data_IF_162064346924
#
_entry.id   IF_162064346924
#
_cell.length_a   1.000
_cell.length_b   1.000
_cell.length_c   1.000
_cell.angle_alpha   90.00
_cell.angle_beta   90.00
_cell.angle_gamma   90.00
#
_symmetry.space_group_name_H-M   'P 1'
#
loop_
_entity.id
_entity.type
_entity.pdbx_description
1 polymer ?
#
# COMPACT_ATOMS: atom_id res chain seq x y z
N UNK A 1 -0.42 13.65 21.67
CA UNK A 1 -1.40 12.88 23.08
C UNK A 1 -1.00 11.03 22.83
N UNK A 2 -0.39 10.37 23.72
CA UNK A 2 -0.15 8.89 23.73
C UNK A 2 -1.66 8.55 24.26
N UNK A 3 -2.80 8.37 23.92
CA UNK A 3 -3.83 8.15 24.07
C UNK A 3 -4.72 8.19 22.81
N UNK A 4 -5.58 7.11 22.30
CA UNK A 4 -6.93 6.77 21.63
C UNK A 4 -7.69 7.47 22.19
N UNK A 5 -8.19 8.94 21.68
CA UNK A 5 -8.82 9.84 21.89
C UNK A 5 -8.86 10.57 20.44
N UNK A 6 -10.34 10.02 20.09
CA UNK A 6 -10.46 11.05 18.84
C UNK A 6 -11.39 12.24 19.09
N UNK A 7 -10.62 13.19 18.39
CA UNK A 7 -11.28 14.45 18.13
C UNK A 7 -12.63 14.83 18.44
N UNK A 8 -13.72 13.53 17.38
CA UNK A 8 -14.77 13.46 17.10
C UNK A 8 -14.86 12.07 16.92
N UNK A 9 -15.26 11.34 17.85
CA UNK A 9 -16.31 10.27 18.69
C UNK A 9 -16.66 9.56 16.86
N UNK A 10 -15.98 8.12 16.63
CA UNK A 10 -16.45 7.54 15.15
C UNK A 10 -15.90 8.11 13.94
N UNK A 11 -15.45 9.12 14.04
CA UNK A 11 -14.78 9.81 12.63
C UNK A 11 -12.90 9.33 12.28
N UNK A 12 -13.35 9.29 11.07
CA UNK A 12 -11.76 8.98 10.62
C UNK A 12 -10.65 9.36 11.04
N UNK A 13 -9.59 8.95 10.85
CA UNK A 13 -8.13 9.65 11.41
C UNK A 13 -7.15 8.86 10.17
N UNK A 14 -6.24 9.41 9.55
CA UNK A 14 -4.91 9.36 9.18
C UNK A 14 -4.21 8.05 9.67
N UNK A 15 -4.48 7.04 9.44
CA UNK A 15 -3.99 5.70 9.92
C UNK A 15 -3.02 5.54 9.27
N UNK A 16 -2.07 5.96 7.87
CA UNK A 16 -0.97 5.20 7.46
C UNK A 16 -0.16 6.57 7.36
N UNK A 17 -0.44 7.69 7.84
CA UNK A 17 0.17 8.66 7.96
C UNK A 17 0.15 10.21 6.26
N UNK A 18 -0.43 9.60 5.97
CA UNK A 18 -1.01 10.32 3.94
C UNK A 18 -1.38 11.43 4.11
N UNK A 19 -1.70 12.47 5.31
CA UNK A 19 -1.45 13.95 5.14
C UNK A 19 0.09 14.29 5.51
N UNK A 20 1.08 13.53 5.86
CA UNK A 20 2.28 14.22 5.81
C UNK A 20 2.80 13.83 4.03
N UNK A 21 2.39 12.71 3.64
CA UNK A 21 2.49 12.13 2.09
C UNK A 21 3.00 13.05 1.27
N UNK A 22 2.01 13.46 0.95
CA UNK A 22 1.71 14.99 0.21
C UNK A 22 2.24 15.99 0.03
N UNK A 23 2.10 16.48 1.11
CA UNK A 23 2.99 18.01 1.74
C UNK A 23 4.65 17.38 1.23
N UNK A 24 5.05 16.13 1.83
CA UNK A 24 6.02 16.18 2.09
C UNK A 24 6.87 16.21 0.17
N UNK A 25 6.31 15.41 -0.37
CA UNK A 25 6.63 15.39 -1.84
C UNK A 25 6.38 16.76 -2.75
N UNK A 26 5.49 17.81 -1.84
CA UNK A 26 5.07 19.33 -2.51
C UNK A 26 6.20 19.99 -2.41
N UNK A 27 6.44 20.02 -1.24
CA UNK A 27 7.83 20.12 -0.53
C UNK A 27 8.89 20.32 -1.09
N UNK A 28 8.97 18.98 -1.45
CA UNK A 28 10.23 18.63 -2.59
C UNK A 28 10.46 19.23 -3.68
N UNK A 29 9.28 19.19 -4.61
CA UNK A 29 9.12 19.66 -5.72
C UNK A 29 9.34 20.98 -5.76
N UNK A 30 8.96 22.02 -4.90
CA UNK A 30 9.00 23.54 -4.49
C UNK A 30 10.39 23.57 -4.67
N UNK A 31 11.38 22.79 -3.69
CA UNK A 31 12.67 22.80 -3.54
C UNK A 31 13.31 22.86 -4.80
N UNK A 32 13.17 21.51 -5.07
CA UNK A 32 13.93 21.52 -6.72
C UNK A 32 13.34 22.47 -7.55
N UNK A 33 12.57 22.84 -8.07
CA UNK A 33 12.45 23.31 -9.35
C UNK A 33 12.87 24.99 -8.49
N UNK A 34 12.83 25.94 -7.72
CA UNK A 34 13.65 27.09 -7.20
C UNK A 34 14.92 26.49 -7.62
N UNK A 35 16.05 25.20 -7.31
CA UNK A 35 17.06 25.39 -7.01
C UNK A 35 17.39 25.64 -8.64
N UNK A 36 16.81 24.59 -9.79
CA UNK A 36 17.17 24.60 -10.64
C UNK A 36 16.80 25.72 -11.45
N UNK A 37 15.62 26.44 -11.50
CA UNK A 37 15.77 28.03 -11.85
C UNK A 37 16.46 28.77 -11.12
N UNK A 38 17.22 28.82 -10.51
CA UNK A 38 17.90 29.93 -10.09
C UNK A 38 18.98 29.35 -10.45
N UNK A 39 19.61 28.01 -10.73
CA UNK A 39 21.28 27.89 -10.95
C UNK A 39 21.04 27.64 -12.56
N UNK A 40 20.11 27.99 -13.17
CA UNK A 40 19.40 27.79 -14.93
C UNK A 40 19.87 26.53 -15.39
N UNK A 41 19.41 25.72 -14.47
CA UNK A 41 19.46 24.38 -14.50
C UNK A 41 18.56 23.83 -15.99
N UNK A 42 18.69 22.30 -16.67
CA UNK A 42 17.49 22.52 -17.45
C UNK A 42 16.83 21.30 -16.16
N UNK A 43 15.19 21.24 -17.09
CA UNK A 43 14.97 20.05 -16.50
C UNK A 43 12.97 20.10 -15.71
N UNK A 44 12.67 19.07 -15.91
CA UNK A 44 10.52 19.59 -15.65
C UNK A 44 10.50 18.97 -13.95
N UNK A 45 10.39 19.36 -13.03
CA UNK A 45 9.76 18.99 -12.03
C UNK A 45 7.72 19.32 -11.89
N UNK A 46 7.20 18.19 -11.93
CA UNK A 46 6.01 17.43 -11.98
C UNK A 46 5.60 16.76 -10.35
N UNK A 47 4.57 17.37 -9.52
CA UNK A 47 4.01 16.76 -8.06
C UNK A 47 2.86 16.59 -9.07
N UNK A 48 2.48 15.03 -8.05
CA UNK A 48 1.40 14.48 -8.39
C UNK A 48 0.58 14.30 -7.51
N UNK A 49 -0.50 14.76 -7.36
CA UNK A 49 -1.49 14.91 -6.31
C UNK A 49 -2.11 13.23 -6.90
N UNK A 50 -2.01 12.06 -5.53
CA UNK A 50 -2.82 10.81 -5.74
C UNK A 50 -3.43 10.55 -4.43
N UNK A 51 -4.95 10.60 -5.04
CA UNK A 51 -6.06 10.58 -3.97
C UNK A 51 -6.08 8.89 -3.82
N UNK A 52 -6.56 8.52 -2.66
CA UNK A 52 -7.31 7.52 -2.79
C UNK A 52 -6.62 5.94 -2.71
N UNK A 53 -4.98 6.13 -2.34
CA UNK A 53 -4.16 5.05 -1.71
C UNK A 53 -4.50 3.62 -1.31
N UNK A 54 -5.52 4.19 -0.06
CA UNK A 54 -5.86 2.79 0.62
C UNK A 54 -6.93 1.72 0.30
N UNK A 55 -7.83 2.02 -1.07
CA UNK A 55 -8.91 1.40 -2.02
C UNK A 55 -9.55 1.82 -3.13
N UNK A 56 -8.38 2.66 -3.45
CA UNK A 56 -9.45 3.63 -4.57
C UNK A 56 -8.40 3.73 -5.75
N UNK A 57 -7.27 2.91 -5.37
CA UNK A 57 -6.29 2.67 -6.52
C UNK A 57 -5.74 4.28 -7.47
N UNK A 58 -5.50 5.22 -6.74
CA UNK A 58 -6.10 6.56 -7.83
C UNK A 58 -4.84 6.50 -8.66
N UNK A 59 -3.67 6.00 -8.61
CA UNK A 59 -2.73 5.85 -9.23
C UNK A 59 -2.86 4.92 -10.51
N UNK A 60 -3.47 4.36 -10.10
CA UNK A 60 -3.51 3.25 -11.63
C UNK A 60 -4.76 3.46 -12.36
N UNK A 61 -5.50 4.80 -11.88
CA UNK A 61 -6.28 5.22 -12.68
C UNK A 61 -5.61 6.37 -13.22
N UNK A 62 -4.52 7.39 -12.48
CA UNK A 62 -3.82 7.89 -13.62
C UNK A 62 -2.77 7.37 -14.12
N UNK A 63 -2.20 6.45 -14.26
CA UNK A 63 -1.21 5.33 -15.31
C UNK A 63 -2.19 5.07 -16.28
N UNK A 64 -3.48 4.13 -16.12
CA UNK A 64 -4.13 4.02 -17.23
C UNK A 64 -4.75 5.47 -18.14
N UNK A 65 -4.73 6.57 -17.62
CA UNK A 65 -4.89 7.68 -18.37
C UNK A 65 -3.47 8.49 -18.90
N UNK A 66 -2.37 7.92 -18.52
CA UNK A 66 -1.19 8.09 -19.59
C UNK A 66 -0.39 8.92 -19.24
N UNK A 67 -0.78 10.01 -17.80
CA UNK A 67 -0.14 10.92 -16.70
C UNK A 67 0.98 10.67 -16.20
N UNK A 68 2.08 9.23 -16.89
CA UNK A 68 3.18 9.16 -16.81
C UNK A 68 3.75 8.64 -17.93
N UNK A 69 3.48 8.70 -18.89
CA UNK A 69 3.89 7.90 -20.30
C UNK A 69 5.23 9.08 -20.47
N UNK A 70 5.29 10.32 -20.58
CA UNK A 70 6.64 11.12 -20.54
C UNK A 70 7.32 11.31 -19.37
N UNK A 71 7.49 10.64 -18.74
CA UNK A 71 8.13 10.85 -17.30
C UNK A 71 9.54 10.41 -17.39
N UNK A 72 10.35 11.07 -16.98
CA UNK A 72 11.66 9.94 -17.14
C UNK A 72 11.96 8.96 -15.67
N UNK A 73 11.39 9.53 -14.56
CA UNK A 73 11.63 8.89 -13.37
C UNK A 73 10.84 9.29 -11.87
N UNK A 74 10.21 8.75 -11.24
CA UNK A 74 9.27 9.21 -10.07
C UNK A 74 9.95 8.45 -8.80
N UNK A 75 9.71 9.61 -7.83
CA UNK A 75 10.00 9.70 -6.76
C UNK A 75 8.95 9.76 -5.60
N UNK A 76 8.77 9.24 -4.56
CA UNK A 76 7.71 9.17 -3.81
C UNK A 76 8.59 8.93 -2.24
N UNK A 77 7.72 8.47 -1.06
CA UNK A 77 8.33 8.43 0.13
C UNK A 77 7.04 7.76 0.98
N UNK A 78 7.33 6.95 1.92
CA UNK A 78 6.03 7.10 3.25
C UNK A 78 6.76 7.19 4.50
N UNK A 79 5.48 7.86 5.26
CA UNK A 79 6.17 7.78 6.86
C UNK A 79 6.09 6.04 7.37
N UNK A 80 7.42 6.35 8.11
CA UNK A 80 7.59 4.93 8.97
C UNK A 80 7.64 5.12 10.07
N UNK A 81 8.36 3.82 10.30
CA UNK A 81 8.70 4.01 12.15
C UNK A 81 10.66 3.65 11.66
N UNK A 82 10.82 4.11 10.40
CA UNK A 82 12.60 3.87 10.29
C UNK A 82 12.68 4.90 9.39
N UNK A 83 14.37 5.47 8.97
CA UNK A 83 14.46 5.49 8.09
C UNK A 83 15.40 5.22 7.07
N UNK A 84 15.24 5.54 6.08
CA UNK A 84 15.91 4.09 4.78
C UNK A 84 15.24 4.09 3.50
N UNK A 85 16.00 3.65 2.14
CA UNK A 85 15.11 3.31 1.38
C UNK A 85 14.41 2.10 1.21
N UNK A 86 13.22 2.66 0.91
CA UNK A 86 12.13 1.26 0.82
C UNK A 86 12.50 0.64 -0.45
N UNK A 87 13.37 -0.37 -0.74
CA UNK A 87 13.45 -1.16 -1.46
C UNK A 87 12.59 -2.36 -1.03
N UNK A 88 11.56 -2.58 -1.77
CA UNK A 88 10.55 -4.10 -1.57
C UNK A 88 9.95 -4.14 -3.16
N UNK A 89 9.84 -5.49 -2.97
CA UNK A 89 9.43 -6.22 -3.88
C UNK A 89 7.89 -6.52 -3.46
N UNK A 90 6.63 -5.91 -3.82
CA UNK A 90 5.38 -6.27 -3.21
C UNK A 90 4.20 -6.36 -3.95
N UNK A 91 3.64 -7.33 -3.47
CA UNK A 91 2.51 -8.45 -4.38
C UNK A 91 1.46 -7.65 -5.38
N UNK A 92 1.21 -8.05 -6.79
CA UNK A 92 -0.04 -7.44 -7.33
C UNK A 92 -1.43 -7.82 -6.13
N UNK A 93 -2.68 -7.06 -6.64
CA UNK A 93 -3.72 -7.45 -5.53
C UNK A 93 -4.82 -7.04 -7.11
N UNK A 94 -5.97 -7.62 -6.14
CA UNK A 94 -7.19 -7.56 -7.08
C UNK A 94 -8.32 -8.21 -5.42
N UNK A 95 -9.25 -7.51 -5.94
CA UNK A 95 -10.46 -7.41 -4.72
C UNK A 95 -11.64 -6.70 -5.56
N UNK A 96 -12.39 -7.76 -5.49
CA UNK A 96 -14.08 -8.35 -5.86
C UNK A 96 -14.95 -8.39 -4.84
N UNK A 97 -15.84 -8.08 -4.87
CA UNK A 97 -17.33 -8.07 -4.15
C UNK A 97 -18.04 -9.71 -5.38
N UNK A 98 -18.75 -10.46 -4.39
CA UNK A 98 -19.43 -11.56 -5.18
C UNK A 98 -20.63 -11.24 -4.26
N UNK A 99 -21.53 -11.00 -4.82
CA UNK A 99 -23.05 -10.40 -4.01
C UNK A 99 -23.69 -12.07 -5.26
N UNK A 100 -24.37 -12.37 -4.01
CA UNK A 100 -25.08 -13.62 -4.34
C UNK A 100 -27.00 -13.31 -3.85
N UNK A 101 -27.68 -13.93 -5.20
CA UNK A 101 -29.30 -13.17 -5.05
C UNK A 101 -30.01 -15.02 -4.84
N UNK A 102 -30.51 -15.04 -4.08
CA UNK A 102 -31.65 -16.56 -3.83
C UNK A 102 -33.06 -15.73 -3.97
N UNK A 103 -34.03 -16.75 -3.50
CA UNK A 103 -35.62 -16.67 -2.87
C UNK A 103 -35.69 -16.66 -1.38
N UNK A 104 -36.03 -15.57 -0.81
CA UNK A 104 -36.22 -15.37 1.02
C UNK A 104 -37.56 -17.18 1.03
N UNK A 105 -37.71 -17.40 1.76
CA UNK A 105 -39.04 -18.49 2.24
C UNK A 105 -38.62 -18.84 3.84
N UNK A 106 -39.61 -19.03 4.73
CA UNK A 106 -39.79 -19.51 5.80
C UNK A 106 -39.21 -20.48 6.29
N UNK A 107 -38.17 -20.65 6.82
CA UNK A 107 -37.24 -21.82 6.78
C UNK A 107 -37.71 -23.30 7.12
N UNK A 108 -38.68 -22.77 8.27
CA UNK A 108 -39.33 -23.98 8.99
C UNK A 108 -40.37 -24.64 7.96
N UNK A 109 -41.15 -24.14 7.57
CA UNK A 109 -42.59 -24.17 7.07
C UNK A 109 -42.82 -24.18 5.59
N UNK A 110 -41.49 -23.29 4.83
CA UNK A 110 -41.92 -23.37 3.49
C UNK A 110 -39.85 -23.17 2.74
N UNK A 111 -39.09 -24.03 3.23
CA UNK A 111 -37.78 -23.99 3.12
C UNK A 111 -37.52 -24.49 1.76
N UNK A 112 -38.24 -25.53 0.74
CA UNK A 112 -38.46 -26.05 -0.14
C UNK A 112 -38.75 -25.05 -1.47
N UNK A 113 -39.18 -23.78 -0.95
CA UNK A 113 -39.37 -22.50 -1.84
C UNK A 113 -37.84 -21.83 -2.25
N UNK A 114 -37.28 -21.81 -1.23
CA UNK A 114 -36.37 -20.76 -0.98
C UNK A 114 -35.35 -21.11 -1.21
N UNK A 115 -34.32 -20.20 -1.65
CA UNK A 115 -32.49 -20.63 -2.13
C UNK A 115 -31.74 -19.52 -1.45
N UNK A 116 -31.05 -20.07 -0.55
CA UNK A 116 -30.09 -19.36 0.08
C UNK A 116 -28.63 -18.51 -0.29
N UNK A 117 -28.86 -17.33 -0.65
CA UNK A 117 -27.82 -16.96 -0.87
C UNK A 117 -26.46 -17.06 0.03
N UNK A 118 -26.36 -17.04 1.14
CA UNK A 118 -25.71 -17.44 2.09
C UNK A 118 -25.04 -18.73 1.89
N UNK A 119 -25.80 -19.64 1.73
CA UNK A 119 -25.40 -21.10 1.68
C UNK A 119 -24.56 -20.82 0.56
N UNK A 120 -24.66 -20.09 -0.77
CA UNK A 120 -23.67 -20.20 -1.87
C UNK A 120 -22.31 -19.43 -1.40
N UNK A 121 -22.59 -18.40 -0.55
CA UNK A 121 -21.06 -17.96 -0.24
C UNK A 121 -20.07 -18.78 0.74
N UNK A 122 -21.17 -19.62 1.56
CA UNK A 122 -20.31 -20.79 2.38
C UNK A 122 -19.86 -21.47 1.50
N UNK A 123 -20.72 -22.39 0.09
CA UNK A 123 -19.55 -22.96 -0.91
C UNK A 123 -18.79 -22.67 -1.55
N UNK A 124 -18.86 -21.31 -1.99
CA UNK A 124 -17.87 -20.66 -2.42
C UNK A 124 -16.89 -20.35 -1.44
N UNK A 125 -16.68 -20.43 -0.42
CA UNK A 125 -15.78 -20.17 0.79
C UNK A 125 -14.81 -21.83 0.62
N UNK A 126 -15.57 -22.41 1.10
CA UNK A 126 -15.00 -23.78 1.37
C UNK A 126 -14.90 -24.22 -0.25
N UNK A 127 -15.02 -23.82 -1.43
CA UNK A 127 -14.32 -24.21 -2.81
C UNK A 127 -13.22 -23.37 -2.81
N UNK A 128 -13.44 -22.37 -2.57
CA UNK A 128 -11.81 -21.18 -2.31
C UNK A 128 -10.58 -22.17 -1.58
N UNK A 129 -11.16 -22.57 -0.45
CA UNK A 129 -10.20 -23.71 0.62
C UNK A 129 -9.58 -24.51 -0.30
N UNK A 130 -10.34 -25.53 -1.34
CA UNK A 130 -9.75 -26.50 -1.81
C UNK A 130 -8.92 -26.08 -2.66
N UNK A 131 -9.09 -24.70 -3.50
CA UNK A 131 -8.41 -24.27 -4.40
C UNK A 131 -7.12 -23.43 -4.01
N UNK A 132 -6.77 -23.39 -2.39
CA UNK A 132 -5.84 -22.94 -2.07
C UNK A 132 -4.53 -24.07 -1.94
N UNK A 133 -4.74 -25.57 -2.07
CA UNK A 133 -3.97 -26.54 -2.60
C UNK A 133 -3.08 -26.41 -3.80
N UNK A 134 -4.01 -25.80 -5.06
CA UNK A 134 -3.59 -25.88 -6.18
C UNK A 134 -3.31 -24.63 -6.91
N UNK A 135 -2.95 -23.46 -5.62
CA UNK A 135 -2.54 -22.12 -6.61
C UNK A 135 -0.83 -22.19 -5.53
N UNK A 136 -0.15 -20.74 -6.53
CA UNK A 136 1.64 -21.12 -6.05
C UNK A 136 1.57 -20.70 -4.66
N UNK A 137 2.55 -21.17 -3.97
CA UNK A 137 2.66 -21.27 -2.69
C UNK A 137 2.91 -19.21 -2.34
N UNK A 138 3.41 -18.71 -3.26
CA UNK A 138 3.52 -17.52 -2.94
C UNK A 138 2.12 -16.12 -3.49
N UNK A 139 1.05 -16.64 -3.85
CA UNK A 139 -0.37 -16.42 -3.92
C UNK A 139 -1.34 -16.39 -2.36
N UNK A 140 -1.81 -15.64 -2.07
CA UNK A 140 -2.84 -15.44 -1.22
C UNK A 140 -4.30 -15.35 -1.49
N UNK A 141 -5.15 -15.75 -0.95
CA UNK A 141 -6.22 -15.12 -0.94
C UNK A 141 -7.24 -15.21 0.02
N UNK A 142 -7.60 -14.20 0.68
CA UNK A 142 -8.53 -13.82 1.61
C UNK A 142 -9.44 -13.96 1.21
N UNK A 143 -10.89 -13.45 2.24
CA UNK A 143 -12.16 -13.42 2.77
C UNK A 143 -13.02 -12.51 3.89
N UNK A 144 -13.91 -11.88 3.28
CA UNK A 144 -14.72 -10.90 4.59
C UNK A 144 -16.56 -11.59 3.71
N UNK A 145 -16.97 -12.16 4.72
CA UNK A 145 -18.34 -11.88 4.75
C UNK A 145 -18.74 -10.00 5.07
N UNK A 146 -19.26 -9.86 3.99
CA UNK A 146 -20.13 -8.05 4.28
C UNK A 146 -21.26 -8.30 4.46
N UNK A 147 -21.99 -9.17 3.77
CA UNK A 147 -23.51 -9.32 4.41
C UNK A 147 -23.54 -10.71 4.59
N UNK A 148 -24.40 -10.95 5.36
CA UNK A 148 -24.65 -12.64 5.96
C UNK A 148 -26.16 -12.63 5.51
N UNK A 149 -27.10 -11.61 4.51
CA UNK A 149 -28.13 -11.71 4.77
C UNK A 149 -29.76 -11.60 5.57
N UNK A 150 -29.28 -10.81 7.03
CA UNK A 150 -29.47 -10.56 8.35
C UNK A 150 -29.45 -11.54 9.15
N UNK A 151 -29.99 -11.16 10.30
CA UNK A 151 -29.80 -11.83 11.67
C UNK A 151 -31.06 -13.00 11.74
N UNK A 152 -31.93 -13.14 11.07
CA UNK A 152 -32.89 -14.08 11.43
C UNK A 152 -32.68 -15.43 11.17
N UNK A 153 -32.52 -16.91 11.86
CA UNK A 153 -32.34 -17.79 11.51
C UNK A 153 -33.60 -18.71 10.68
N UNK A 154 -34.67 -18.47 10.64
CA UNK A 154 -36.01 -18.45 10.59
C UNK A 154 -36.07 -18.19 8.80
N UNK A 155 -35.41 -17.43 8.73
CA UNK A 155 -35.32 -16.49 6.91
C UNK A 155 -34.83 -17.37 6.48
N UNK A 156 -34.94 -17.73 4.83
CA UNK A 156 -33.67 -18.15 3.88
C UNK A 156 -33.33 -16.85 3.59
N UNK A 157 -31.78 -16.57 3.54
CA UNK A 157 -31.22 -15.27 3.22
C UNK A 157 -31.11 -15.39 1.48
N UNK A 158 -32.23 -14.25 1.07
CA UNK A 158 -32.10 -13.82 -0.19
C UNK A 158 -30.91 -13.08 -1.05
N UNK A 159 -30.14 -12.64 0.07
CA UNK A 159 -29.03 -12.13 -0.28
C UNK A 159 -28.19 -12.01 0.85
N UNK A 160 -26.67 -12.30 -0.07
CA UNK A 160 -25.45 -12.46 0.95
C UNK A 160 -24.69 -11.66 -0.26
N UNK A 161 -23.57 -11.17 0.55
CA UNK A 161 -21.86 -10.64 -0.20
C UNK A 161 -20.75 -11.30 0.59
N UNK A 162 -19.66 -11.67 -0.19
CA UNK A 162 -18.36 -11.81 0.33
C UNK A 162 -17.51 -10.68 -0.35
N UNK A 163 -16.53 -10.40 0.13
CA UNK A 163 -15.62 -9.56 -0.34
C UNK A 163 -14.14 -10.69 -0.23
N UNK A 164 -13.73 -10.64 -1.50
CA UNK A 164 -12.25 -11.38 -1.64
C UNK A 164 -11.19 -10.85 -2.24
N UNK A 165 -10.26 -11.06 -1.35
CA UNK A 165 -8.88 -10.11 -1.78
C UNK A 165 -7.68 -10.93 -1.89
N UNK A 166 -7.27 -11.24 -3.25
CA UNK A 166 -6.69 -11.81 -4.47
C UNK A 166 -5.09 -11.28 -4.39
N UNK A 167 -4.17 -11.98 -3.73
CA UNK A 167 -2.52 -11.55 -4.29
C UNK A 167 -1.56 -12.40 -4.99
N UNK A 168 -0.90 -11.95 -5.49
CA UNK A 168 0.45 -12.67 -6.20
C UNK A 168 1.63 -11.54 -6.37
N UNK A 169 2.63 -12.44 -6.92
CA UNK A 169 3.78 -12.39 -6.90
C UNK A 169 3.83 -11.04 -8.31
N UNK A 170 2.78 -11.50 -9.40
CA UNK A 170 2.95 -10.71 -10.57
C UNK A 170 1.48 -10.26 -11.41
N UNK A 171 1.09 -9.22 -11.69
CA UNK A 171 -0.49 -9.01 -11.90
C UNK A 171 -0.86 -10.00 -12.57
N UNK A 172 0.46 -11.31 -13.86
CA UNK A 172 -0.84 -12.04 -14.67
C UNK A 172 -1.39 -13.24 -13.92
N UNK A 173 -0.60 -13.40 -12.73
CA UNK A 173 -0.86 -14.69 -12.20
C UNK A 173 -1.97 -14.27 -10.86
N UNK A 174 -2.24 -13.19 -10.68
CA UNK A 174 -3.18 -12.59 -9.76
C UNK A 174 -4.77 -12.68 -10.84
N UNK A 175 -4.38 -12.21 -11.94
CA UNK A 175 -5.36 -12.13 -12.50
C UNK A 175 -6.09 -13.67 -13.01
N UNK A 176 -4.93 -14.80 -13.35
CA UNK A 176 -5.40 -15.97 -13.67
C UNK A 176 -6.36 -16.72 -12.55
N UNK A 177 -5.49 -16.14 -11.35
CA UNK A 177 -6.08 -16.66 -9.50
C UNK A 177 -7.94 -16.24 -9.69
N UNK A 178 -7.74 -15.09 -10.19
CA UNK A 178 -9.17 -14.68 -9.73
C UNK A 178 -9.96 -15.29 -10.90
N UNK A 179 -9.40 -15.43 -12.67
CA UNK A 179 -10.74 -16.17 -12.94
C UNK A 179 -10.87 -17.58 -12.25
N UNK A 180 -10.28 -18.20 -11.84
CA UNK A 180 -10.20 -19.09 -11.16
C UNK A 180 -11.06 -19.49 -10.24
N UNK A 181 -11.29 -17.99 -9.21
CA UNK A 181 -11.72 -18.08 -8.08
C UNK A 181 -13.39 -17.64 -8.47
N UNK A 182 -13.31 -16.67 -9.44
CA UNK A 182 -14.77 -16.63 -10.39
C UNK A 182 -15.65 -17.79 -10.50
N UNK A 183 -14.61 -19.38 -11.24
CA UNK A 183 -15.32 -20.12 -11.13
C UNK A 183 -15.99 -20.56 -10.03
N UNK A 184 -15.23 -20.80 -9.06
CA UNK A 184 -15.75 -21.41 -7.63
C UNK A 184 -17.24 -20.90 -7.81
N UNK A 185 -17.29 -18.89 -7.86
CA UNK A 185 -17.89 -18.40 -6.79
C UNK A 185 -19.13 -18.79 -8.21
N UNK A 186 -18.70 -19.01 -9.64
CA UNK A 186 -20.29 -19.56 -10.32
C UNK A 186 -20.61 -20.84 -10.30
N UNK A 187 -19.84 -21.38 -9.97
CA UNK A 187 -20.06 -23.09 -9.63
C UNK A 187 -21.13 -23.22 -8.11
N UNK A 188 -20.96 -22.21 -7.05
CA UNK A 188 -21.78 -22.39 -5.94
C UNK A 188 -22.83 -21.98 -6.02
N UNK A 189 -23.27 -20.76 -7.08
CA UNK A 189 -24.09 -20.00 -6.87
C UNK A 189 -25.43 -21.09 -7.95
N UNK A 190 -24.67 -22.15 -9.18
CA UNK A 190 -25.20 -23.22 -9.54
C UNK A 190 -25.66 -24.38 -8.67
N UNK A 191 -25.35 -24.62 -7.47
CA UNK A 191 -25.07 -25.62 -6.59
C UNK A 191 -26.80 -25.21 -6.06
N UNK A 192 -26.62 -24.03 -5.91
CA UNK A 192 -27.67 -23.47 -4.80
C UNK A 192 -28.55 -22.89 -5.59
N UNK A 193 -29.12 -22.68 -6.51
CA UNK A 193 -29.68 -22.26 -7.73
C UNK A 193 -30.26 -20.54 -7.40
N UNK A 194 -29.25 -20.08 -7.07
CA UNK A 194 -28.87 -18.93 -6.77
C UNK A 194 -28.02 -17.58 -7.59
N UNK A 195 -28.02 -16.69 -8.16
CA UNK A 195 -27.49 -16.17 -9.01
C UNK A 195 -26.33 -15.04 -8.47
N UNK A 196 -24.83 -15.09 -8.95
CA UNK A 196 -23.90 -14.47 -8.70
C UNK A 196 -23.37 -12.88 -9.77
N UNK A 197 -24.17 -11.74 -8.81
CA UNK A 197 -22.59 -10.53 -9.41
C UNK A 197 -21.41 -10.56 -8.93
N UNK A 198 -20.58 -9.96 -9.95
CA UNK A 198 -19.14 -9.89 -9.49
C UNK A 198 -18.80 -8.43 -9.36
N UNK A 199 -18.52 -7.83 -8.70
CA UNK A 199 -18.22 -6.45 -8.83
C UNK A 199 -16.87 -6.10 -8.26
N UNK A 200 -16.10 -5.39 -9.43
CA UNK A 200 -15.01 -5.22 -8.80
C UNK A 200 -14.45 -4.20 -8.01
N UNK A 201 -13.74 -4.15 -6.84
CA UNK A 201 -13.28 -3.50 -5.94
C UNK A 201 -12.23 -2.62 -6.19
N UNK A 202 -11.31 -3.34 -5.99
CA UNK A 202 -9.64 -2.22 -6.30
C UNK A 202 -8.70 -3.55 -6.60
N UNK A 203 -7.36 -2.86 -7.57
CA UNK A 203 -6.48 -3.38 -7.89
C UNK A 203 -5.16 -2.52 -8.21
N UNK A 204 -3.90 -3.24 -7.74
CA UNK A 204 -2.59 -2.85 -8.00
C UNK A 204 -1.76 -3.68 -8.38
N UNK A 205 -0.78 -3.15 -9.26
CA UNK A 205 0.24 -4.07 -10.33
C UNK A 205 1.28 -4.49 -8.77
N UNK A 206 2.02 -5.18 -9.20
CA UNK A 206 3.25 -5.67 -8.33
C UNK A 206 4.77 -4.34 -8.26
N UNK A 207 4.98 -3.67 -7.25
CA UNK A 207 6.48 -3.04 -7.28
C UNK A 207 7.22 -3.35 -8.08
N UNK A 208 8.02 -3.00 -9.05
CA UNK A 208 9.13 -2.68 -9.57
C UNK A 208 10.87 -2.06 -8.92
N UNK A 209 11.12 -2.53 -8.15
CA UNK A 209 11.97 -1.72 -7.47
C UNK A 209 13.00 -1.70 -8.46
N UNK A 210 13.77 -0.38 -8.44
CA UNK A 210 14.97 0.32 -9.38
C UNK A 210 16.16 0.15 -8.50
N UNK A 211 16.77 -0.28 -8.43
CA UNK A 211 18.41 -0.42 -7.32
C UNK A 211 18.83 0.82 -7.72
N UNK A 212 19.56 1.04 -8.91
CA UNK A 212 19.94 2.11 -9.43
C UNK A 212 19.46 3.48 -8.64
N UNK A 213 18.03 3.81 -8.99
CA UNK A 213 17.65 5.63 -8.10
C UNK A 213 17.98 4.68 -6.76
N UNK A 214 17.10 3.67 -6.29
CA UNK A 214 17.49 3.60 -4.58
C UNK A 214 19.17 3.83 -3.91
N UNK A 215 19.62 3.58 -4.79
CA UNK A 215 21.08 3.70 -4.57
C UNK A 215 21.65 5.14 -4.56
N UNK A 216 21.28 5.75 -5.60
CA UNK A 216 21.50 7.15 -5.41
C UNK A 216 20.51 7.90 -4.52
N UNK A 217 19.65 7.52 -4.27
CA UNK A 217 18.63 8.15 -2.95
C UNK A 217 19.53 7.94 -1.90
N UNK A 218 19.66 6.19 -1.54
CA UNK A 218 20.14 6.53 -0.18
C UNK A 218 21.66 7.18 -0.30
N UNK A 219 22.70 7.51 -1.10
CA UNK A 219 23.63 8.39 -1.05
C UNK A 219 23.45 9.67 -0.55
N UNK A 220 21.97 10.00 -1.11
CA UNK A 220 21.39 11.25 -1.02
C UNK A 220 21.13 11.45 0.28
N UNK A 221 20.49 10.40 1.02
CA UNK A 221 20.30 10.37 2.58
C UNK A 221 21.54 9.95 3.51
N UNK A 222 22.37 9.41 3.33
CA UNK A 222 23.52 9.84 3.92
C UNK A 222 24.14 11.31 3.85
N UNK A 223 24.53 11.54 2.98
CA UNK A 223 24.84 13.09 2.46
C UNK A 223 23.93 14.46 3.39
N UNK A 224 22.82 13.60 3.36
CA UNK A 224 22.00 14.67 4.36
C UNK A 224 22.14 14.27 5.84
N UNK A 225 22.67 13.19 6.10
CA UNK A 225 22.89 12.94 7.52
C UNK A 225 21.68 13.04 8.14
N UNK A 226 21.92 12.49 9.57
CA UNK A 226 20.46 12.02 10.73
C UNK A 226 19.40 13.26 10.83
N UNK A 227 18.44 13.14 11.28
CA UNK A 227 17.54 13.72 11.91
C UNK A 227 17.63 14.37 13.27
N UNK A 228 17.98 15.65 13.51
CA UNK A 228 17.91 16.32 14.81
C UNK A 228 16.83 16.15 14.86
N UNK A 229 16.56 15.23 16.36
CA UNK A 229 15.17 15.10 17.16
C UNK A 229 16.01 15.78 17.98
N UNK A 230 14.89 16.13 19.17
CA UNK A 230 15.33 17.08 20.33
C UNK A 230 15.01 15.78 21.73
N UNK A 231 15.05 16.36 22.79
CA UNK A 231 14.56 15.85 24.07
C UNK A 231 12.70 15.40 24.03
N UNK A 232 12.13 16.43 23.28
CA UNK A 232 11.25 16.52 23.93
C UNK A 232 10.39 15.60 22.52
N UNK A 233 10.79 15.47 21.34
CA UNK A 233 10.74 14.48 20.57
C UNK A 233 10.57 12.80 21.23
N UNK A 234 12.31 12.37 21.87
CA UNK A 234 12.59 11.72 22.54
C UNK A 234 11.52 11.27 23.42
N UNK A 235 10.87 11.97 23.89
CA UNK A 235 9.83 11.72 25.53
C UNK A 235 8.64 11.14 24.66
N UNK A 236 8.07 12.02 23.64
CA UNK A 236 7.10 11.98 23.44
C UNK A 236 6.70 10.57 22.51
N UNK A 237 8.31 10.29 21.63
CA UNK A 237 8.08 8.67 21.07
C UNK A 237 7.93 7.74 22.18
N UNK A 238 8.51 8.69 23.34
CA UNK A 238 8.67 7.11 24.44
C UNK A 238 7.47 6.83 25.21
N UNK A 239 6.76 7.89 25.42
CA UNK A 239 5.12 7.55 25.35
C UNK A 239 4.34 6.65 24.69
N UNK A 240 4.24 6.84 23.49
CA UNK A 240 3.78 6.13 22.28
C UNK A 240 4.19 4.56 22.55
N UNK A 241 5.92 4.76 22.72
CA UNK A 241 6.51 3.45 22.92
C UNK A 241 6.02 2.31 23.90
N UNK A 242 5.94 3.01 24.90
CA UNK A 242 5.03 2.47 26.32
C UNK A 242 3.54 1.83 26.19
N UNK A 243 2.84 2.08 25.11
CA UNK A 243 1.59 1.55 24.62
C UNK A 243 1.81 0.39 23.92
N UNK A 244 3.18 -0.30 23.49
CA UNK A 244 3.31 -1.48 23.11
C UNK A 244 3.98 -2.00 23.76
N UNK A 245 3.97 -3.92 23.46
CA UNK A 245 4.43 -4.76 24.24
C UNK A 245 5.24 -4.22 23.04
N UNK A 246 6.37 -5.87 24.21
CA UNK A 246 8.00 -5.86 23.78
C UNK A 246 7.96 -6.40 22.60
N UNK A 247 7.31 -7.53 22.30
CA UNK A 247 6.86 -8.59 21.20
C UNK A 247 6.37 -7.74 20.13
N UNK A 248 5.68 -6.25 20.04
CA UNK A 248 5.27 -5.14 19.22
C UNK A 248 6.38 -4.73 18.38
N UNK A 249 7.16 -4.20 19.56
CA UNK A 249 8.34 -3.59 19.64
C UNK A 249 9.86 -4.38 18.45
N UNK A 250 9.68 -5.57 18.83
CA UNK A 250 10.47 -6.71 18.00
C UNK A 250 10.10 -7.11 16.86
N UNK A 251 8.96 -6.83 16.87
CA UNK A 251 8.34 -7.39 15.45
C UNK A 251 8.19 -6.55 14.49
N UNK A 252 8.10 -5.41 15.07
CA UNK A 252 8.36 -3.92 14.08
C UNK A 252 9.64 -3.39 13.55
N UNK A 253 10.55 -3.95 14.09
CA UNK A 253 12.30 -4.09 13.95
C UNK A 253 12.66 -5.05 13.26
N UNK A 254 11.96 -5.87 13.06
CA UNK A 254 11.95 -7.68 11.80
C UNK A 254 11.05 -6.97 10.48
N UNK A 255 9.97 -6.95 10.81
CA UNK A 255 9.29 -6.75 9.30
C UNK A 255 10.28 -5.65 8.70
N UNK A 256 10.48 -4.21 8.94
CA UNK A 256 11.57 -3.51 8.59
C UNK A 256 12.80 -3.46 8.43
N UNK A 257 13.18 -5.29 8.47
CA UNK A 257 14.51 -5.55 8.79
C UNK A 257 15.53 -4.54 9.24
N UNK A 258 15.51 -3.97 10.33
CA UNK A 258 16.50 -3.22 10.82
C UNK A 258 17.76 -3.80 11.19
N UNK A 259 19.06 -4.18 10.54
CA UNK A 259 19.90 -4.85 11.64
C UNK A 259 21.11 -3.88 12.14
N UNK A 260 21.42 -2.41 11.04
CA UNK A 260 22.33 -1.88 11.50
C UNK A 260 21.90 -0.63 11.06
N UNK A 261 22.54 0.44 11.82
CA UNK A 261 22.99 1.93 11.17
C UNK A 261 23.60 2.55 10.67
N UNK A 262 23.48 3.09 9.30
CA UNK A 262 24.96 3.51 8.70
C UNK A 262 26.20 4.46 9.57
N UNK A 263 25.43 5.13 10.46
CA UNK A 263 26.07 6.74 11.08
C UNK A 263 26.45 5.83 12.28
N UNK A 264 25.63 5.37 13.09
CA UNK A 264 26.02 5.18 14.67
C UNK A 264 26.81 3.72 14.36
N UNK A 265 26.87 2.94 13.31
CA UNK A 265 27.39 1.50 12.87
C UNK A 265 26.57 0.41 14.52
N UNK A 266 26.02 0.53 15.00
CA UNK A 266 25.16 0.13 15.88
C UNK A 266 23.84 -1.03 15.50
N UNK A 267 23.11 -2.06 16.10
CA UNK A 267 22.48 -3.08 15.75
C UNK A 267 21.02 -1.91 16.22
N UNK A 268 20.39 -2.08 15.85
CA UNK A 268 18.74 -0.92 16.11
C UNK A 268 18.15 -1.97 16.73
N UNK A 269 17.80 -1.82 18.09
CA UNK A 269 17.49 -2.81 19.51
C UNK A 269 16.13 -2.39 20.00
N UNK A 270 15.78 -0.89 19.52
CA UNK A 270 14.34 -0.59 20.01
C UNK A 270 15.06 -0.21 21.47
N UNK A 271 15.93 0.24 21.84
CA UNK A 271 16.36 0.70 22.99
C UNK A 271 16.32 2.48 22.87
N UNK A 272 16.37 3.01 21.87
CA UNK A 272 15.94 4.21 21.42
C UNK A 272 14.11 4.17 21.33
N UNK A 273 13.52 5.28 21.36
CA UNK A 273 12.14 4.99 20.91
C UNK A 273 11.90 5.47 19.48
N UNK A 274 13.23 6.29 18.97
CA UNK A 274 13.00 6.90 17.66
C UNK A 274 14.38 6.19 17.05
N UNK A 275 14.24 5.91 15.75
CA UNK A 275 15.66 5.52 14.87
C UNK A 275 16.12 7.36 14.23
N UNK A 276 17.19 6.94 15.13
CA UNK A 276 17.92 8.42 14.98
C UNK A 276 18.64 8.47 14.00
N UNK A 277 18.76 7.37 13.38
CA UNK A 277 19.73 7.17 11.78
C UNK A 277 19.72 6.82 10.92
N UNK A 278 20.16 5.94 9.89
CA UNK A 278 19.52 5.73 8.40
C UNK A 278 19.76 4.10 8.64
N UNK A 279 18.77 3.35 7.79
CA UNK A 279 19.09 1.75 7.77
C UNK A 279 19.86 1.47 6.91
N UNK A 280 20.85 0.72 6.71
CA UNK A 280 21.82 -0.01 5.83
C UNK A 280 21.21 -0.71 4.20
N UNK A 281 21.29 -0.19 3.42
CA UNK A 281 20.80 -0.26 2.00
C UNK A 281 21.84 -1.79 1.05
N UNK A 282 21.07 -2.47 1.23
CA UNK A 282 21.86 -3.27 1.06
C UNK A 282 21.83 -4.04 -0.56
N UNK A 283 21.84 -3.00 -1.21
CA UNK A 283 21.54 -3.15 -2.69
C UNK A 283 20.54 -4.14 -3.71
N UNK A 284 20.08 -4.66 -2.91
CA UNK A 284 18.84 -5.70 -3.09
C UNK A 284 17.41 -5.26 -2.53
N UNK A 285 16.42 -5.87 -3.16
CA UNK A 285 15.27 -5.61 -2.65
C UNK A 285 14.87 -6.95 -2.11
N UNK A 286 13.69 -6.51 -0.86
CA UNK A 286 13.24 -7.48 -0.07
C UNK A 286 11.84 -7.62 -0.33
N UNK A 287 11.13 -9.07 -0.03
CA UNK A 287 9.82 -9.05 -0.22
C UNK A 287 8.55 -8.31 0.80
N UNK A 288 7.62 -7.92 0.52
CA UNK A 288 6.63 -7.51 1.25
C UNK A 288 5.62 -8.17 0.72
N UNK A 289 4.80 -8.23 2.10
CA UNK A 289 3.38 -9.03 1.32
C UNK A 289 2.11 -7.98 0.94
N UNK A 290 2.41 -6.70 1.84
CA UNK A 290 2.07 -5.84 1.57
C UNK A 290 1.06 -5.52 0.00
N UNK A 291 0.62 -4.74 -0.30
CA UNK A 291 0.74 -3.96 -1.71
C UNK A 291 0.06 -2.10 -1.86
N UNK A 292 0.49 -1.35 -2.69
CA UNK A 292 0.58 -0.29 -3.15
C UNK A 292 0.45 0.40 -4.52
N UNK A 293 -0.56 0.71 -4.63
CA UNK A 293 -0.78 1.60 -5.83
C UNK A 293 0.66 2.42 -7.00
N UNK A 294 1.48 2.35 -5.79
CA UNK A 294 2.86 2.89 -6.25
C UNK A 294 3.63 1.76 -7.56
N UNK A 295 3.25 0.30 -7.64
CA UNK A 295 3.21 -0.80 -8.38
C UNK A 295 2.83 -0.07 -9.67
N UNK A 296 1.77 0.18 -9.93
CA UNK A 296 1.27 0.61 -11.10
C UNK A 296 2.42 1.41 -11.86
N UNK A 297 2.63 2.61 -11.09
CA UNK A 297 3.42 3.44 -11.30
C UNK A 297 5.16 3.04 -11.66
N UNK A 298 5.73 1.93 -11.33
CA UNK A 298 7.25 1.55 -11.42
C UNK A 298 6.93 0.66 -12.50
N UNK A 299 5.83 0.44 -13.32
CA UNK A 299 5.72 -0.30 -14.30
C UNK A 299 5.82 0.64 -15.89
N UNK A 300 5.24 1.39 -15.48
CA UNK A 300 5.71 2.90 -16.93
C UNK A 300 6.86 3.56 -16.50
N UNK A 301 7.56 4.00 -15.47
CA UNK A 301 8.46 4.53 -15.05
C UNK A 301 9.04 3.81 -13.96
N UNK A 302 10.58 3.97 -14.11
CA UNK A 302 11.86 3.94 -13.11
C UNK A 302 11.45 4.99 -11.84
N UNK A 303 11.21 3.95 -10.64
CA UNK A 303 10.76 4.65 -9.79
C UNK A 303 11.36 4.00 -8.13
N UNK A 304 11.60 5.09 -7.03
CA UNK A 304 12.31 4.86 -5.71
C UNK A 304 11.10 5.96 -5.23
N UNK A 305 11.19 5.19 -3.94
CA UNK A 305 10.78 5.03 -2.61
C UNK A 305 12.13 5.45 -1.37
N UNK A 306 11.51 6.17 -0.66
CA UNK A 306 12.17 6.21 1.03
C UNK A 306 11.29 6.20 2.39
N UNK A 307 11.83 5.71 3.27
CA UNK A 307 11.14 5.80 4.78
C UNK A 307 11.29 7.26 5.43
N UNK A 308 10.83 7.57 5.89
CA UNK A 308 11.33 8.64 6.75
C UNK A 308 10.77 8.17 8.31
N UNK A 309 11.68 8.39 9.68
CA UNK A 309 10.72 8.26 11.04
C UNK A 309 10.12 9.24 11.60
N UNK A 310 8.36 9.01 10.98
CA UNK A 310 7.34 10.07 11.46
C UNK A 310 7.09 9.71 12.70
N UNK A 311 6.87 8.27 13.13
CA UNK A 311 7.22 7.70 13.99
C UNK A 311 7.43 6.87 14.88
N UNK A 312 7.00 6.47 16.62
CA UNK A 312 7.93 5.93 17.35
C UNK A 312 7.88 3.95 17.05
N UNK A 313 9.56 3.35 16.84
CA UNK A 313 9.61 2.27 17.03
C UNK A 313 8.83 0.91 17.41
N UNK A 314 8.01 0.61 16.72
CA UNK A 314 7.07 -0.10 17.40
C UNK A 314 5.62 -0.25 17.07
N UNK A 315 5.42 0.98 16.30
CA UNK A 315 4.17 1.77 15.82
C UNK A 315 3.80 0.77 14.25
N UNK A 316 2.80 0.30 14.65
CA UNK A 316 1.69 -0.27 13.36
C UNK A 316 1.14 0.78 12.35
N UNK A 317 1.08 0.74 11.14
CA UNK A 317 0.21 1.25 10.00
C UNK A 317 -1.15 0.99 10.65
N UNK A 318 -2.15 1.49 10.43
CA UNK A 318 -3.66 1.57 10.67
C UNK A 318 -4.05 1.60 12.01
N UNK A 319 -3.21 2.59 12.82
CA UNK A 319 -3.86 2.04 14.75
C UNK A 319 -3.97 3.76 14.87
N UNK A 320 -4.44 3.77 15.91
CA UNK A 320 -4.77 4.88 16.66
C UNK A 320 -3.09 6.03 17.34
N UNK A 321 -2.60 5.14 17.26
CA UNK A 321 -0.70 5.64 17.70
C UNK A 321 -0.12 6.64 15.88
N UNK A 322 -0.32 5.92 14.93
CA UNK A 322 -0.03 6.74 13.60
C UNK A 322 -0.95 7.37 13.67
N UNK A 323 -2.08 7.94 14.29
CA UNK A 323 -3.00 9.07 13.96
C UNK A 323 -2.26 10.26 15.22
N UNK A 324 -2.19 9.54 16.16
CA UNK A 324 -1.93 10.44 17.31
C UNK A 324 -0.85 11.06 17.08
N UNK A 325 0.42 10.26 16.30
CA UNK A 325 1.94 11.27 15.86
C UNK A 325 1.50 11.71 14.76
N UNK A 326 0.64 11.99 13.42
CA UNK A 326 0.85 12.44 12.59
C UNK A 326 0.94 14.14 12.33
N UNK A 327 0.46 14.69 13.41
CA UNK A 327 0.51 16.40 13.85
C UNK A 327 1.87 16.61 14.46
N UNK A 328 2.79 15.25 15.37
CA UNK A 328 3.26 16.01 15.89
C UNK A 328 5.11 16.20 15.24
N UNK A 329 6.08 17.26 16.11
CA UNK A 329 7.44 17.75 15.58
C UNK A 329 8.02 16.91 15.24
N UNK A 330 8.18 15.58 15.36
CA UNK A 330 8.54 14.10 15.33
C UNK A 330 8.35 13.85 13.54
N UNK A 331 7.23 14.22 13.27
CA UNK A 331 5.84 13.56 11.98
C UNK A 331 6.84 15.14 11.02
N UNK A 332 6.42 15.89 11.40
CA UNK A 332 7.17 17.55 10.39
C UNK A 332 8.59 16.98 10.27
N UNK A 333 9.39 16.85 11.12
CA UNK A 333 11.07 16.80 11.36
C UNK A 333 11.18 15.74 9.88
N UNK A 334 10.60 14.49 10.36
CA UNK A 334 10.50 13.11 9.36
C UNK A 334 10.21 13.34 7.83
N UNK A 335 8.83 14.31 7.98
CA UNK A 335 8.58 15.34 6.93
C UNK A 335 9.30 16.04 5.82
N UNK A 336 9.76 16.86 6.63
CA UNK A 336 10.80 17.62 5.52
C UNK A 336 12.22 16.96 5.95
N UNK A 337 12.68 15.88 6.03
CA UNK A 337 13.76 14.90 6.24
C UNK A 337 13.50 14.25 4.55
N UNK A 338 12.18 13.31 4.45
CA UNK A 338 12.18 12.91 3.44
C UNK A 338 11.89 14.12 2.02
N UNK A 339 11.25 15.26 2.16
CA UNK A 339 11.24 16.30 1.10
C UNK A 339 12.95 16.57 0.45
N UNK A 340 13.77 16.82 1.42
CA UNK A 340 15.37 17.33 1.71
C UNK A 340 15.90 15.70 0.06
N UNK A 341 15.53 14.69 0.88
CA UNK A 341 16.19 13.37 0.50
C UNK A 341 15.08 13.41 -1.07
N UNK A 342 14.14 12.97 -1.41
CA UNK A 342 13.28 13.61 -2.96
C UNK A 342 14.41 14.55 -3.38
N UNK A 343 14.34 16.27 -3.02
CA UNK A 343 14.70 16.91 -4.12
C UNK A 343 16.54 16.64 -4.23
N UNK A 344 16.97 16.12 -3.24
CA UNK A 344 18.58 16.17 -3.62
C UNK A 344 18.82 14.70 -4.57
N UNK A 345 18.21 13.67 -4.63
CA UNK A 345 17.58 12.33 -5.35
C UNK A 345 17.64 13.54 -6.64
N UNK A 346 15.93 13.99 -6.94
CA UNK A 346 15.70 14.46 -7.75
C UNK A 346 17.17 15.08 -8.81
N UNK A 347 17.72 16.16 -7.59
CA UNK A 347 18.79 17.11 -8.44
C UNK A 347 20.09 16.16 -9.04
N UNK A 348 20.51 14.90 -8.20
CA UNK A 348 21.28 13.95 -8.82
C UNK A 348 20.87 13.30 -10.55
N UNK A 349 19.62 12.78 -10.35
CA UNK A 349 18.98 13.00 -11.76
C UNK A 349 19.38 13.70 -12.88
N UNK A 350 19.16 14.78 -12.37
CA UNK A 350 18.57 16.50 -13.09
C UNK A 350 20.13 16.47 -13.81
N UNK A 351 20.95 16.05 -12.58
CA UNK A 351 22.49 16.81 -12.73
C UNK A 351 23.20 16.16 -13.61
N UNK A 352 23.01 14.56 -13.69
CA UNK A 352 23.38 13.30 -14.29
C UNK A 352 22.64 12.35 -15.30
N UNK A 353 23.58 12.65 -16.29
CA UNK A 353 22.71 11.68 -17.60
C UNK A 353 22.95 10.35 -17.07
N UNK A 354 24.38 9.85 -17.01
CA UNK A 354 24.77 8.60 -17.06
C UNK A 354 23.51 7.79 -15.89
N UNK A 355 23.40 8.66 -14.72
CA UNK A 355 22.63 7.67 -13.76
C UNK A 355 21.61 7.67 -13.93
N UNK A 356 20.45 8.34 -14.60
CA UNK A 356 19.33 8.44 -15.51
C UNK A 356 19.15 7.08 -16.57
N UNK A 357 20.05 7.67 -17.00
CA UNK A 357 20.64 5.97 -18.72
C UNK A 357 20.36 4.76 -17.82
N UNK A 358 21.29 4.89 -16.67
CA UNK A 358 21.65 3.39 -16.00
C UNK A 358 20.34 2.97 -15.17
N UNK A 359 19.36 4.05 -14.57
CA UNK A 359 18.19 3.38 -14.16
C UNK A 359 17.45 3.14 -15.17
N UNK A 360 17.16 3.71 -16.47
CA UNK A 360 15.96 3.51 -16.99
C UNK A 360 16.40 2.02 -18.11
N UNK A 361 17.86 2.00 -18.40
CA UNK A 361 18.46 0.01 -18.48
C UNK A 361 18.21 -0.74 -17.51
N UNK A 362 18.20 -0.68 -15.97
CA UNK A 362 17.32 -1.00 -15.03
C UNK A 362 16.04 -1.65 -15.53
N UNK A 363 15.28 -0.45 -15.77
CA UNK A 363 13.97 -0.82 -15.49
C UNK A 363 13.36 -1.21 -17.15
N UNK A 364 13.89 -0.89 -17.82
CA UNK A 364 13.89 -2.11 -19.23
C UNK A 364 14.13 -3.51 -19.05
N UNK A 365 15.18 -3.63 -18.54
CA UNK A 365 15.55 -5.19 -18.43
C UNK A 365 14.65 -5.90 -17.70
N UNK A 366 13.98 -5.25 -16.47
CA UNK A 366 13.03 -5.76 -15.37
C UNK A 366 11.66 -6.12 -16.16
N UNK A 367 11.21 -5.26 -16.76
CA UNK A 367 9.86 -5.39 -17.93
C UNK A 367 10.22 -6.00 -18.58
N UNK A 368 11.49 -6.58 -18.92
CA UNK A 368 11.43 -7.51 -19.95
C UNK A 368 10.61 -7.50 -21.27
N UNK A 369 10.53 -5.90 -21.90
CA UNK A 369 10.01 -5.70 -23.12
C UNK A 369 8.37 -6.12 -22.61
N UNK A 370 7.92 -6.41 -21.72
CA UNK A 370 6.45 -6.47 -21.24
C UNK A 370 6.12 -4.99 -20.85
N UNK A 371 4.69 -5.01 -22.06
CA UNK A 371 4.21 -3.91 -21.39
C UNK A 371 3.03 -3.52 -20.15
N UNK A 372 3.22 -2.78 -19.61
CA UNK A 372 2.27 -2.55 -18.61
C UNK A 372 0.00 -2.46 -19.09
N UNK A 373 -0.03 -3.55 -18.18
CA UNK A 373 -1.61 -3.83 -18.23
C UNK A 373 -2.35 -3.52 -17.46
N UNK A 374 -3.43 -2.54 -17.70
CA UNK A 374 -3.96 -1.93 -15.91
C UNK A 374 -4.86 -2.73 -16.22
N UNK A 375 -4.92 -3.50 -14.27
CA UNK A 375 -5.89 -4.41 -13.77
C UNK A 375 -6.68 -3.95 -13.51
N UNK A 376 -7.61 -2.50 -13.44
CA UNK A 376 -8.52 -2.17 -13.71
C UNK A 376 -9.65 -2.45 -15.13
N UNK A 377 -11.19 -2.91 -14.73
CA UNK A 377 -11.49 -3.13 -15.96
C UNK A 377 -11.73 -1.79 -16.46
N UNK A 378 -12.08 -1.54 -18.06
CA UNK A 378 -12.25 -0.43 -18.62
C UNK A 378 -13.16 0.21 -18.48
N UNK A 379 -14.48 -0.49 -18.44
CA UNK A 379 -15.51 0.15 -17.80
C UNK A 379 -15.87 0.69 -16.26
N UNK A 380 -14.53 0.61 -15.18
CA UNK A 380 -14.78 1.06 -14.13
C UNK A 380 -14.14 2.48 -14.05
N UNK A 381 -14.80 3.31 -13.34
CA UNK A 381 -13.98 4.97 -13.76
C UNK A 381 -13.56 4.70 -12.08
N UNK A 382 -12.59 6.61 -12.05
CA UNK A 382 -12.65 6.71 -10.50
C UNK A 382 -13.90 7.39 -9.95
N UNK A 383 -14.13 6.91 -8.63
CA UNK A 383 -15.08 7.25 -8.02
C UNK A 383 -16.42 6.23 -8.26
N UNK A 384 -16.69 5.25 -9.21
CA UNK A 384 -17.32 4.08 -9.50
C UNK A 384 -17.49 3.37 -8.22
N UNK A 385 -16.42 2.86 -7.81
CA UNK A 385 -16.55 2.03 -6.17
C UNK A 385 -17.36 1.53 -5.48
N UNK A 386 -17.21 0.30 -5.22
CA UNK A 386 -18.17 0.20 -3.91
C UNK A 386 -17.71 0.91 -2.85
N UNK A 387 -16.40 0.73 -3.18
CA UNK A 387 -15.74 1.71 -1.31
C UNK A 387 -16.47 2.63 -1.13
N UNK A 388 -16.78 3.00 0.11
CA UNK A 388 -17.70 4.64 -0.19
C UNK A 388 -18.87 4.54 -0.18
N UNK A 389 -19.89 3.35 -0.33
CA UNK A 389 -21.24 3.16 -0.02
C UNK A 389 -21.44 3.23 1.58
N UNK A 390 -21.90 3.84 2.14
CA UNK A 390 -22.13 3.50 3.83
C UNK A 390 -22.67 2.06 3.59
N UNK A 391 -22.14 1.19 4.70
CA UNK A 391 -22.90 -0.04 4.57
C UNK A 391 -24.45 0.11 5.35
N UNK A 392 -25.59 0.21 4.86
CA UNK A 392 -26.95 0.58 5.19
C UNK A 392 -26.89 -0.60 6.11
#
# INVERSE_FOLDING_TARGET
IAEAKPLVEGASGHGCGHNLLGVGSLMAAIALARHLKANNLPGTVRYYGCPGEEGGSGKTFMVRAGLFDDVDTALTWHPAPFNGVRSTNNLAVLEYFYRFKGVAAHAANAAHLGRSALDAVELMNVGVNFLREHMPQDCRVHYAITDAGGRAANVVQANAEVLYLIRAPEMPQALDLARRVEKVARGAAMMTETEVEIVFDTASTNLLPNITLETAMHENMVALGPIAFDEADIAFARSIQETFSQEAIKSSIRLYQMKRDVFSNANVDGSSPLHLGLREFEGHSHFRAGSTDVGDVSWVTPTAQCWAPAWAIGTNPHTWQVVAQGKSPIAHKAMAHAAKTLATTGLSLMTSPDLLAAARAEWLEKTDGKSYVCPIPADVTPGSHPHGRPVR
#
